data_IF_312184151036
#
_entry.id   IF_312184151036
#
_cell.length_a   1.000
_cell.length_b   1.000
_cell.length_c   1.000
_cell.angle_alpha   90.00
_cell.angle_beta   90.00
_cell.angle_gamma   90.00
#
_symmetry.space_group_name_H-M   'P 1'
#
loop_
_entity.id
_entity.type
_entity.pdbx_description
1 polymer ?
#
# COMPACT_ATOMS: atom_id res chain seq x y z
N UNK A 1 18.88 -10.44 53.11
CA UNK A 1 19.39 -11.77 52.24
C UNK A 1 17.91 -11.34 51.37
N UNK A 2 18.80 -10.89 49.97
CA UNK A 2 17.79 -10.15 49.26
C UNK A 2 17.95 -11.06 47.96
N UNK A 3 17.31 -11.88 47.75
CA UNK A 3 16.77 -12.76 46.10
C UNK A 3 17.08 -12.01 44.85
N UNK A 4 17.87 -12.18 44.40
CA UNK A 4 18.15 -11.58 42.99
C UNK A 4 16.98 -12.22 41.80
N UNK A 5 16.09 -11.71 41.14
CA UNK A 5 15.59 -12.43 40.00
C UNK A 5 16.32 -13.25 38.73
N UNK A 6 16.24 -13.95 38.74
CA UNK A 6 16.97 -14.65 37.76
C UNK A 6 16.32 -14.56 36.37
N UNK A 7 16.54 -13.47 35.93
CA UNK A 7 16.48 -13.39 34.69
C UNK A 7 16.38 -14.90 33.42
N UNK A 8 15.71 -15.37 33.48
CA UNK A 8 15.45 -16.78 32.62
C UNK A 8 15.56 -16.44 31.31
N UNK A 9 17.07 -16.47 30.73
CA UNK A 9 17.16 -16.56 29.18
C UNK A 9 15.88 -17.67 28.45
N UNK A 10 14.86 -16.87 27.76
CA UNK A 10 14.19 -17.87 26.66
C UNK A 10 14.73 -17.54 25.34
N UNK A 11 15.56 -18.83 24.96
CA UNK A 11 15.92 -18.35 23.58
C UNK A 11 14.58 -18.39 21.96
N UNK A 12 13.70 -18.60 22.48
CA UNK A 12 12.77 -18.00 21.77
C UNK A 12 12.38 -16.43 21.76
N UNK A 13 12.59 -16.05 22.39
CA UNK A 13 12.56 -14.52 22.43
C UNK A 13 13.79 -13.70 21.67
N UNK A 14 14.84 -14.70 21.67
CA UNK A 14 16.13 -13.71 21.56
C UNK A 14 15.91 -14.02 19.35
N UNK A 15 15.93 -15.74 18.99
CA UNK A 15 15.33 -15.76 17.87
C UNK A 15 14.32 -15.17 17.18
N UNK A 16 12.94 -14.62 18.02
CA UNK A 16 12.29 -13.95 17.54
C UNK A 16 12.67 -12.39 17.35
N UNK A 17 13.72 -11.87 17.75
CA UNK A 17 13.75 -10.95 17.77
C UNK A 17 15.02 -10.89 16.58
N UNK A 18 15.95 -11.58 16.23
CA UNK A 18 17.06 -11.55 15.22
C UNK A 18 16.09 -11.98 13.82
N UNK A 19 15.31 -12.47 14.23
CA UNK A 19 13.71 -12.31 13.00
C UNK A 19 12.88 -11.30 12.40
N UNK A 20 13.07 -10.48 13.57
CA UNK A 20 13.03 -9.16 13.34
C UNK A 20 13.50 -8.08 12.37
N UNK A 21 14.52 -8.18 12.63
CA UNK A 21 15.72 -7.41 12.47
C UNK A 21 15.77 -7.58 10.67
N UNK A 22 15.53 -8.75 10.34
CA UNK A 22 15.59 -9.80 8.37
C UNK A 22 14.70 -8.49 7.98
N UNK A 23 13.69 -7.87 8.28
CA UNK A 23 13.22 -7.27 7.09
C UNK A 23 13.09 -5.94 7.13
N UNK A 24 13.94 -5.44 5.89
CA UNK A 24 14.26 -3.29 5.74
C UNK A 24 12.65 -2.95 5.66
N UNK A 25 12.06 -1.85 6.36
CA UNK A 25 11.05 -1.20 6.21
C UNK A 25 11.66 -0.06 5.14
N UNK A 26 11.93 -0.11 3.50
CA UNK A 26 12.09 0.79 2.47
C UNK A 26 11.79 1.96 2.29
N UNK A 27 10.19 1.90 2.94
CA UNK A 27 9.33 3.27 2.83
C UNK A 27 8.45 3.19 3.46
N UNK A 28 8.46 4.32 4.31
CA UNK A 28 7.12 4.57 4.83
C UNK A 28 6.01 5.51 4.31
N UNK A 29 5.27 5.61 3.68
CA UNK A 29 4.45 6.47 3.09
C UNK A 29 3.49 7.25 3.91
N UNK A 30 2.75 8.00 3.30
CA UNK A 30 1.65 9.20 3.65
C UNK A 30 0.87 7.65 4.26
N UNK A 31 -0.25 6.57 3.98
CA UNK A 31 -0.89 5.75 4.33
C UNK A 31 -0.52 4.22 3.53
N UNK A 32 0.95 3.97 3.23
CA UNK A 32 1.81 3.01 3.05
C UNK A 32 3.03 2.10 3.91
N UNK A 33 3.36 1.34 4.26
CA UNK A 33 4.50 1.18 4.33
C UNK A 33 4.85 -0.05 3.43
N UNK A 34 6.49 -0.21 3.02
CA UNK A 34 6.87 -0.92 2.30
C UNK A 34 7.85 -1.81 2.87
N UNK A 35 7.91 -3.13 2.76
CA UNK A 35 8.89 -4.07 3.42
C UNK A 35 9.32 -4.95 2.51
N UNK A 36 11.26 -4.72 2.11
CA UNK A 36 11.50 -5.64 1.37
C UNK A 36 12.23 -6.86 1.94
N UNK A 37 11.52 -7.66 1.19
CA UNK A 37 11.87 -9.13 1.74
C UNK A 37 12.56 -10.09 0.71
N UNK A 38 13.97 -9.64 -0.05
CA UNK A 38 14.50 -10.24 -0.82
C UNK A 38 14.28 -9.90 -2.38
N UNK A 39 13.54 -11.01 -3.09
CA UNK A 39 13.28 -11.44 -4.35
C UNK A 39 11.66 -10.51 -4.17
N UNK A 40 11.03 -10.26 -3.10
CA UNK A 40 9.63 -9.87 -3.78
C UNK A 40 9.63 -8.54 -2.23
N UNK A 41 8.59 -7.55 -2.73
CA UNK A 41 8.09 -6.66 -1.26
C UNK A 41 6.79 -7.06 -0.37
N UNK A 42 6.94 -7.17 0.49
CA UNK A 42 5.10 -6.81 1.07
C UNK A 42 4.78 -5.30 0.96
N UNK A 43 3.65 -4.95 0.82
CA UNK A 43 3.03 -3.23 0.72
C UNK A 43 2.27 -3.71 1.66
N UNK A 44 2.64 -2.77 3.10
CA UNK A 44 0.95 -2.94 3.78
C UNK A 44 0.44 -1.64 4.15
N UNK A 45 -1.31 -1.39 3.48
CA UNK A 45 -1.95 0.03 3.75
C UNK A 45 -1.94 -0.15 5.19
N UNK A 46 -2.08 1.46 5.51
CA UNK A 46 -1.89 1.65 6.97
C UNK A 46 -4.09 2.24 6.97
N UNK A 47 -4.38 2.63 8.28
CA UNK A 47 -5.30 3.11 8.64
C UNK A 47 -5.48 4.87 8.79
N UNK A 48 -4.17 5.03 8.35
CA UNK A 48 -3.80 6.69 8.32
C UNK A 48 -4.50 7.31 7.07
N UNK A 49 -4.83 8.18 7.64
CA UNK A 49 -5.66 9.40 6.36
C UNK A 49 -4.37 10.21 5.75
N UNK A 50 -4.66 11.05 5.03
CA UNK A 50 -3.82 12.33 4.34
C UNK A 50 -5.14 13.05 3.54
N UNK A 51 -4.83 14.71 3.79
CA UNK A 51 -5.63 15.79 2.65
C UNK A 51 -4.35 16.54 2.63
N UNK A 52 -4.29 16.76 1.84
CA UNK A 52 -3.13 18.10 1.15
C UNK A 52 -2.19 17.63 1.60
N UNK A 53 -1.49 16.67 1.28
CA UNK A 53 0.05 16.37 1.74
C UNK A 53 0.43 15.69 3.48
N UNK A 54 -0.96 16.19 4.10
CA UNK A 54 -0.50 16.36 5.11
C UNK A 54 -1.43 14.91 5.84
N UNK A 55 -0.26 13.91 6.99
CA UNK A 55 -1.05 12.64 7.59
C UNK A 55 -1.99 13.56 8.74
N UNK A 56 -3.20 12.66 8.66
CA UNK A 56 -4.43 13.26 9.55
C UNK A 56 -4.42 12.92 10.95
N UNK A 57 -4.63 13.33 11.84
CA UNK A 57 -4.33 12.59 13.52
C UNK A 57 -5.17 11.71 13.82
N UNK A 58 -6.62 11.41 13.09
CA UNK A 58 -7.55 10.37 12.95
C UNK A 58 -7.09 9.20 11.82
N UNK A 59 -7.19 8.35 12.49
CA UNK A 59 -7.18 7.12 11.61
C UNK A 59 -8.70 6.78 11.37
N UNK A 60 -8.94 5.73 10.39
CA UNK A 60 -10.49 5.21 9.84
C UNK A 60 -9.89 4.01 9.98
N UNK A 61 -10.71 3.62 11.27
CA UNK A 61 -10.43 1.67 11.32
C UNK A 61 -10.65 0.83 10.22
N UNK A 62 -10.03 -0.52 10.04
CA UNK A 62 -10.14 -1.17 8.92
C UNK A 62 -10.02 -0.91 7.59
N UNK A 63 -9.69 0.67 7.24
CA UNK A 63 -9.58 1.69 6.07
C UNK A 63 -8.56 0.32 5.25
N UNK A 64 -7.26 0.84 5.91
CA UNK A 64 -6.03 -0.80 5.24
C UNK A 64 -6.23 -1.67 4.61
N UNK A 65 -7.16 -2.52 5.65
CA UNK A 65 -7.70 -4.18 5.25
C UNK A 65 -8.49 -3.91 4.40
N UNK A 66 -9.68 -2.82 4.02
CA UNK A 66 -10.55 -2.95 3.35
C UNK A 66 -9.76 -2.69 1.89
N UNK A 67 -8.95 -1.55 1.32
CA UNK A 67 -8.21 -1.40 0.50
C UNK A 67 -7.38 -2.32 0.18
N UNK A 68 -6.69 -3.18 0.84
CA UNK A 68 -5.95 -4.28 0.40
C UNK A 68 -6.74 -5.59 -0.28
N UNK A 69 -8.29 -5.86 0.35
CA UNK A 69 -8.85 -6.61 -0.33
C UNK A 69 -9.69 -6.44 -1.45
N UNK A 70 -10.29 -4.98 -1.76
CA UNK A 70 -10.17 -4.21 -3.00
C UNK A 70 -9.24 -4.77 -3.82
N UNK A 71 -8.37 -4.10 -4.15
CA UNK A 71 -6.93 -3.98 -4.47
C UNK A 71 -6.55 -5.83 -4.89
N UNK A 72 -6.71 -6.93 -4.56
CA UNK A 72 -7.12 -8.46 -4.65
C UNK A 72 -8.32 -8.45 -5.12
N UNK A 73 -9.37 -8.11 -4.80
CA UNK A 73 -10.64 -8.21 -5.95
C UNK A 73 -10.21 -7.30 -7.51
N UNK A 74 -10.00 -6.51 -7.62
CA UNK A 74 -9.71 -5.90 -8.57
C UNK A 74 -8.45 -6.83 -9.61
N UNK A 75 -6.94 -7.23 -9.11
CA UNK A 75 -6.19 -7.66 -9.60
C UNK A 75 -6.45 -9.25 -10.19
N UNK A 76 -7.01 -9.70 -9.35
CA UNK A 76 -7.70 -11.20 -9.72
C UNK A 76 -9.25 -11.12 -10.52
N UNK A 77 -9.79 -9.74 -10.77
CA UNK A 77 -10.64 -9.70 -11.80
C UNK A 77 -10.23 -9.38 -13.30
N UNK A 78 -9.13 -8.37 -13.43
CA UNK A 78 -8.14 -8.04 -14.54
C UNK A 78 -7.20 -8.62 -14.92
N UNK A 79 -6.65 -9.85 -14.20
CA UNK A 79 -5.88 -10.55 -14.66
C UNK A 79 -5.26 -11.52 -16.14
N UNK A 80 -6.57 -11.83 -16.53
CA UNK A 80 -7.17 -12.13 -17.88
C UNK A 80 -6.82 -10.88 -18.89
N UNK A 81 -6.85 -9.41 -18.31
CA UNK A 81 -6.30 -7.93 -19.50
C UNK A 81 -5.19 -8.02 -19.58
N UNK A 82 -4.59 -8.21 -18.16
CA UNK A 82 -3.18 -7.56 -18.01
C UNK A 82 -2.43 -8.21 -16.48
N UNK A 83 -1.34 -8.81 -17.23
CA UNK A 83 -0.57 -9.40 -15.76
C UNK A 83 -0.19 -8.61 -14.70
N UNK A 84 -0.65 -8.64 -13.16
CA UNK A 84 0.03 -7.56 -12.10
C UNK A 84 1.04 -8.50 -11.62
N UNK A 85 1.29 -7.28 -10.33
CA UNK A 85 2.81 -7.89 -9.27
C UNK A 85 2.04 -8.31 -7.73
N UNK A 86 0.62 -8.54 -8.00
CA UNK A 86 -0.03 -9.15 -6.77
C UNK A 86 0.60 -11.03 -6.78
N UNK A 87 1.25 -11.23 -5.64
CA UNK A 87 1.60 -13.01 -5.44
C UNK A 87 0.40 -13.21 -4.38
N UNK A 88 0.54 -12.79 -3.50
CA UNK A 88 -0.52 -13.14 -2.32
C UNK A 88 -1.50 -11.96 -1.42
N UNK A 89 -2.18 -11.84 -0.63
CA UNK A 89 -2.79 -11.40 -0.09
C UNK A 89 -3.31 -12.03 1.76
N UNK A 90 -2.77 -13.39 1.39
CA UNK A 90 -2.51 -14.09 2.51
C UNK A 90 -1.77 -14.05 3.83
N UNK A 91 -1.43 -13.55 4.81
CA UNK A 91 -0.34 -13.64 5.64
C UNK A 91 0.01 -14.76 5.97
N UNK A 92 -0.32 -15.82 5.72
CA UNK A 92 0.20 -17.28 6.38
C UNK A 92 0.90 -17.81 5.62
N UNK A 93 0.81 -17.14 3.72
CA UNK A 93 1.49 -17.21 2.96
C UNK A 93 2.92 -16.68 2.59
N UNK A 94 3.11 -15.46 3.56
CA UNK A 94 4.00 -14.42 4.05
C UNK A 94 5.31 -15.15 5.43
N UNK A 95 6.38 -14.54 5.08
CA UNK A 95 7.23 -14.64 6.40
C UNK A 95 6.90 -14.48 7.88
N UNK A 96 6.90 -15.19 8.74
CA UNK A 96 5.98 -15.07 10.18
C UNK A 96 5.95 -13.46 10.74
N UNK A 97 7.38 -13.29 10.48
CA UNK A 97 7.07 -11.78 10.79
C UNK A 97 5.65 -10.83 10.40
N UNK A 98 5.01 -11.25 9.07
CA UNK A 98 4.09 -10.47 8.57
C UNK A 98 2.21 -11.22 9.48
N UNK A 99 2.79 -12.35 9.85
CA UNK A 99 1.53 -13.05 10.80
C UNK A 99 0.85 -12.31 12.04
N UNK A 100 1.57 -10.84 12.49
CA UNK A 100 1.19 -10.22 13.69
C UNK A 100 -0.13 -9.64 13.22
N UNK A 101 -1.41 -9.36 13.99
CA UNK A 101 -2.39 -9.06 13.92
C UNK A 101 -2.46 -7.52 13.12
N UNK A 102 -0.77 -6.90 13.28
CA UNK A 102 -0.99 -5.41 12.67
C UNK A 102 -1.38 -5.71 11.25
N UNK A 103 -0.41 -7.02 10.50
CA UNK A 103 -0.87 -6.36 8.77
C UNK A 103 -2.10 -7.42 8.20
N UNK A 104 -2.69 -7.94 9.44
CA UNK A 104 -3.90 -9.06 8.92
C UNK A 104 -4.75 -8.23 7.86
N UNK A 105 -4.88 -8.74 6.81
CA UNK A 105 -5.74 -8.07 5.63
C UNK A 105 -5.74 -6.97 4.86
N UNK A 106 -4.27 -6.24 5.25
CA UNK A 106 -3.63 -4.87 5.28
C UNK A 106 -2.37 -5.04 3.68
N UNK A 107 -1.99 -6.37 4.31
CA UNK A 107 -0.36 -7.08 3.96
C UNK A 107 -0.82 -7.30 2.25
N UNK A 108 0.39 -7.14 1.61
CA UNK A 108 0.07 -7.62 -0.14
C UNK A 108 1.56 -8.13 -0.37
N UNK A 109 1.93 -9.64 -0.66
CA UNK A 109 3.13 -9.57 -0.99
C UNK A 109 3.14 -8.92 -2.60
N UNK A 110 3.91 -8.59 -3.39
CA UNK A 110 4.09 -8.38 -4.37
C UNK A 110 5.61 -8.88 -4.87
N UNK A 111 5.75 -9.14 -6.37
CA UNK A 111 6.82 -8.78 -7.34
C UNK A 111 7.52 -7.72 -7.06
N UNK A 112 8.89 -7.86 -6.74
CA UNK A 112 9.78 -6.79 -6.91
C UNK A 112 9.72 -5.90 -8.52
N UNK A 113 9.67 -5.03 -8.52
CA UNK A 113 9.78 -4.36 -10.55
C UNK A 113 10.51 -2.77 -10.00
N UNK A 114 10.38 -3.15 -11.63
CA UNK A 114 11.02 -1.50 -11.48
C UNK A 114 9.96 -0.58 -12.07
N UNK A 115 9.81 0.55 -11.38
CA UNK A 115 8.86 1.49 -11.49
C UNK A 115 9.17 1.83 -12.69
N UNK A 116 8.06 2.67 -13.54
CA UNK A 116 8.24 3.80 -14.61
C UNK A 116 8.41 5.25 -13.73
N UNK A 117 8.58 6.10 -13.74
CA UNK A 117 8.67 7.33 -13.65
C UNK A 117 7.29 8.30 -14.52
N UNK A 118 6.28 7.49 -14.12
CA UNK A 118 5.04 8.34 -14.46
C UNK A 118 3.86 7.87 -13.78
N UNK A 119 2.96 8.30 -13.53
CA UNK A 119 1.40 8.68 -13.14
C UNK A 119 0.64 8.77 -13.34
N UNK A 120 0.03 7.15 -14.37
CA UNK A 120 -1.10 7.51 -15.05
C UNK A 120 -2.36 7.91 -14.22
N UNK A 121 -3.35 8.50 -14.61
CA UNK A 121 -4.57 8.69 -13.99
C UNK A 121 -5.64 8.47 -15.32
N UNK A 122 -6.63 7.40 -14.87
CA UNK A 122 -7.57 7.11 -15.62
C UNK A 122 -8.74 7.93 -15.31
N UNK A 123 -9.56 8.82 -16.02
CA UNK A 123 -10.58 9.56 -15.09
C UNK A 123 -11.79 9.33 -15.70
N UNK A 124 -13.03 8.24 -15.01
CA UNK A 124 -14.12 8.63 -16.30
C UNK A 124 -15.08 9.62 -16.19
N UNK A 125 -14.83 10.67 -15.32
CA UNK A 125 -15.12 12.28 -15.86
C UNK A 125 -14.59 13.59 -15.65
N UNK A 126 -14.61 14.32 -16.04
CA UNK A 126 -14.01 15.58 -16.53
C UNK A 126 -14.41 16.70 -15.29
N UNK A 127 -13.16 16.60 -14.15
CA UNK A 127 -13.46 17.43 -13.25
C UNK A 127 -12.08 18.01 -12.32
N UNK A 128 -12.03 18.20 -10.74
CA UNK A 128 -11.08 19.12 -10.72
C UNK A 128 -9.42 19.96 -11.99
N UNK A 129 -8.57 19.52 -12.03
CA UNK A 129 -7.50 19.76 -12.60
C UNK A 129 -7.78 20.49 -14.26
N UNK A 130 -8.26 18.20 -14.31
CA UNK A 130 -8.80 18.38 -16.00
C UNK A 130 -9.83 19.69 -16.27
N UNK A 131 -11.06 19.43 -15.81
CA UNK A 131 -12.18 20.72 -16.45
C UNK A 131 -11.06 21.83 -16.29
N UNK A 132 -10.30 22.26 -15.02
CA UNK A 132 -9.48 23.52 -15.82
C UNK A 132 -8.66 23.88 -16.72
N UNK A 133 -8.42 23.13 -17.09
CA UNK A 133 -7.37 22.85 -18.20
C UNK A 133 -8.24 22.84 -19.32
N UNK A 134 -9.18 22.21 -19.46
CA UNK A 134 -10.49 22.22 -20.64
C UNK A 134 -11.13 23.33 -21.08
N UNK A 135 -11.89 24.16 -19.65
CA UNK A 135 -12.13 25.37 -19.57
C UNK A 135 -11.58 26.59 -20.33
N UNK A 136 -10.13 26.37 -19.78
CA UNK A 136 -9.16 27.43 -20.60
C UNK A 136 -8.75 27.06 -22.18
N UNK A 137 -8.98 26.17 -22.26
CA UNK A 137 -7.70 25.93 -23.53
C UNK A 137 -8.37 24.70 -24.50
N UNK A 138 -9.70 24.27 -24.33
CA UNK A 138 -10.41 23.17 -24.29
C UNK A 138 -9.71 21.81 -24.82
N UNK A 139 -8.15 21.79 -23.72
CA UNK A 139 -7.58 20.34 -23.82
C UNK A 139 -7.22 20.01 -22.44
N UNK A 140 -7.33 18.85 -22.58
CA UNK A 140 -6.44 17.89 -21.31
C UNK A 140 -4.97 16.97 -21.61
N UNK A 141 -4.28 17.55 -20.83
CA UNK A 141 -2.75 16.51 -20.93
C UNK A 141 -2.42 16.91 -22.82
N UNK A 142 -2.97 17.90 -23.18
CA UNK A 142 -2.70 18.77 -24.69
C UNK A 142 -3.32 18.11 -26.05
N UNK A 143 -4.22 16.90 -25.52
CA UNK A 143 -5.07 16.37 -26.30
C UNK A 143 -6.75 17.54 -26.22
N UNK A 144 -6.83 17.45 -27.29
CA UNK A 144 -8.46 18.18 -27.38
C UNK A 144 -9.00 17.53 -27.37
N UNK A 145 -10.00 18.23 -26.66
CA UNK A 145 -11.35 17.33 -26.40
C UNK A 145 -12.97 17.90 -26.90
N UNK A 146 -13.86 17.00 -27.32
CA UNK A 146 -15.13 17.94 -27.75
C UNK A 146 -15.37 19.14 -27.21
N UNK A 147 -15.99 20.37 -28.12
CA UNK A 147 -16.05 20.94 -27.49
C UNK A 147 -18.10 20.89 -26.60
N UNK A 148 -18.76 21.83 -25.22
CA UNK A 148 -19.56 21.93 -25.24
C UNK A 148 -20.29 20.68 -23.51
N UNK A 149 -18.54 20.09 -23.74
CA UNK A 149 -17.93 18.91 -22.24
C UNK A 149 -18.84 20.08 -21.11
N UNK A 150 -19.64 19.26 -19.84
CA UNK A 150 -19.68 19.98 -18.88
C UNK A 150 -19.01 19.32 -17.63
N UNK A 151 -18.79 19.99 -16.55
CA UNK A 151 -18.08 19.47 -15.23
C UNK A 151 -19.32 18.48 -14.74
N UNK A 152 -18.46 17.31 -13.93
CA UNK A 152 -19.64 16.15 -13.69
C UNK A 152 -18.36 15.69 -12.90
#
# INVERSE_FOLDING_TARGET
MKITPVHTYCPERAEKRIKMEEFKLLYEGKVREVYDIGENLVIAATDRISAFDHILKNKITAKGAILTQMSKFWFDYTKDVVPNHMITVDNNDMPEFFHDERFYKRAMMCKKLTMLPIECIVRGYITGSGWESYKKNGTVCGIKLPEGLKES
#
